data_IF_289674362357
#
_entry.id   IF_289674362357
#
_cell.length_a   1.000
_cell.length_b   1.000
_cell.length_c   1.000
_cell.angle_alpha   90.00
_cell.angle_beta   90.00
_cell.angle_gamma   90.00
#
_symmetry.space_group_name_H-M   'P 1'
#
loop_
_entity.id
_entity.type
_entity.pdbx_description
1 polymer ?
#
# COMPACT_ATOMS: atom_id res chain seq x y z
N UNK A 1 31.92 14.34 30.09
CA UNK A 1 31.14 12.88 29.92
C UNK A 1 30.39 13.37 28.46
N UNK A 2 30.87 12.68 27.33
CA UNK A 2 30.65 12.65 25.97
C UNK A 2 28.78 12.24 25.79
N UNK A 3 28.06 13.32 25.24
CA UNK A 3 26.75 13.12 24.63
C UNK A 3 26.68 11.82 23.59
N UNK A 4 26.19 10.60 23.61
CA UNK A 4 26.03 9.97 22.33
C UNK A 4 24.71 10.51 22.36
N UNK A 5 25.16 11.03 20.69
CA UNK A 5 24.24 11.37 20.09
C UNK A 5 23.19 9.72 19.60
N UNK A 6 22.33 9.43 20.05
CA UNK A 6 21.50 8.29 19.43
C UNK A 6 21.21 8.69 17.81
N UNK A 7 22.19 7.84 16.97
CA UNK A 7 21.99 7.63 15.64
C UNK A 7 20.45 6.93 15.44
N UNK A 8 19.56 7.96 14.37
CA UNK A 8 18.68 7.66 13.94
C UNK A 8 18.35 6.65 13.82
N UNK A 9 17.76 5.38 14.31
CA UNK A 9 17.63 3.76 13.50
C UNK A 9 16.73 4.31 12.53
N UNK A 10 16.66 4.17 11.10
CA UNK A 10 15.66 3.88 9.98
C UNK A 10 14.93 3.01 10.40
N UNK A 11 13.63 3.05 11.04
CA UNK A 11 12.47 1.85 11.12
C UNK A 11 11.83 2.06 10.12
N UNK A 12 12.65 1.08 9.11
CA UNK A 12 12.06 0.55 7.41
C UNK A 12 10.96 0.46 7.89
N UNK A 13 9.82 0.71 8.55
CA UNK A 13 8.34 0.45 8.62
C UNK A 13 7.67 1.41 7.44
N UNK A 14 6.73 0.50 6.82
CA UNK A 14 6.22 1.04 5.90
C UNK A 14 5.44 2.14 5.79
N UNK A 15 5.40 2.61 7.25
CA UNK A 15 4.34 4.03 7.65
C UNK A 15 5.55 5.08 6.84
N UNK A 16 6.29 5.38 7.51
CA UNK A 16 7.59 6.69 6.70
C UNK A 16 7.80 6.88 5.12
N UNK A 17 7.31 5.61 4.95
CA UNK A 17 7.22 5.32 3.64
C UNK A 17 6.55 6.26 2.68
N UNK A 18 5.01 5.51 3.37
CA UNK A 18 3.66 5.83 2.66
C UNK A 18 3.36 7.27 3.54
N UNK A 19 3.75 7.75 4.66
CA UNK A 19 3.60 9.24 5.01
C UNK A 19 4.47 10.11 3.66
N UNK A 20 5.64 9.87 3.84
CA UNK A 20 6.27 10.45 2.60
C UNK A 20 5.71 10.93 1.10
N UNK A 21 5.26 9.31 1.07
CA UNK A 21 5.50 9.88 -0.79
C UNK A 21 3.50 9.56 -0.97
N UNK A 22 2.95 9.82 0.31
CA UNK A 22 1.18 10.43 0.10
C UNK A 22 1.81 11.86 0.24
N UNK A 23 2.51 12.22 1.43
CA UNK A 23 2.90 13.72 0.94
C UNK A 23 3.56 14.13 -0.58
N UNK A 24 4.72 13.69 -0.98
CA UNK A 24 4.78 14.16 -2.50
C UNK A 24 3.87 13.46 -3.65
N UNK A 25 2.94 13.00 -3.74
CA UNK A 25 1.73 12.95 -4.43
C UNK A 25 1.18 14.07 -4.03
N UNK A 26 0.99 14.61 -2.90
CA UNK A 26 -0.09 16.36 -2.51
C UNK A 26 0.97 17.30 -3.19
N UNK A 27 2.05 17.20 -3.07
CA UNK A 27 2.85 18.39 -2.93
C UNK A 27 2.85 18.40 -4.48
N UNK A 28 2.77 17.26 -5.63
CA UNK A 28 2.79 17.35 -7.21
C UNK A 28 1.16 17.61 -7.40
N UNK A 29 0.11 16.85 -6.86
CA UNK A 29 -1.42 17.29 -7.35
C UNK A 29 -1.45 18.70 -7.22
N UNK A 30 -1.12 19.99 -5.95
CA UNK A 30 -0.86 20.72 -5.84
C UNK A 30 0.00 21.70 -6.21
N UNK A 31 1.20 21.26 -6.68
CA UNK A 31 1.83 21.94 -7.79
C UNK A 31 1.18 22.07 -9.58
N UNK A 32 0.31 20.66 -9.85
CA UNK A 32 -0.52 20.35 -10.85
C UNK A 32 -1.66 21.13 -11.28
N UNK A 33 -2.33 21.66 -9.83
CA UNK A 33 -3.49 22.32 -10.23
C UNK A 33 -2.78 24.20 -9.49
N UNK A 34 -2.33 24.63 -9.28
CA UNK A 34 -1.38 25.59 -9.37
C UNK A 34 -0.81 25.86 -10.61
N UNK A 35 -0.03 25.24 -11.29
CA UNK A 35 -0.34 25.40 -12.98
C UNK A 35 -0.96 25.01 -13.68
N UNK A 36 -2.29 24.37 -13.40
CA UNK A 36 -3.75 24.83 -14.13
C UNK A 36 -3.75 25.68 -14.00
N UNK A 37 -3.78 26.09 -12.88
CA UNK A 37 -5.09 27.47 -12.41
C UNK A 37 -3.89 28.93 -12.77
N UNK A 38 -2.45 28.61 -13.16
CA UNK A 38 -1.83 29.65 -13.59
C UNK A 38 -1.87 29.19 -15.21
N UNK A 39 -1.90 28.30 -15.84
CA UNK A 39 -2.13 27.80 -17.27
C UNK A 39 -3.40 28.22 -17.54
N UNK A 40 -4.48 28.07 -16.97
CA UNK A 40 -5.82 28.92 -17.31
C UNK A 40 -6.30 30.72 -17.40
N UNK A 41 -5.14 31.00 -15.97
CA UNK A 41 -4.82 32.48 -16.48
C UNK A 41 -4.34 32.87 -17.59
N UNK A 42 -3.66 31.96 -17.90
CA UNK A 42 -2.61 32.35 -19.02
C UNK A 42 -3.42 32.31 -20.50
N UNK A 43 -4.66 31.59 -20.19
CA UNK A 43 -5.56 31.38 -21.73
C UNK A 43 -6.26 31.65 -21.53
N UNK A 44 -7.11 32.30 -20.56
CA UNK A 44 -7.80 33.88 -20.64
C UNK A 44 -7.28 35.34 -21.23
N UNK A 45 -5.90 35.03 -21.15
CA UNK A 45 -4.75 36.12 -21.82
C UNK A 45 -4.67 36.03 -23.06
N UNK A 46 -4.87 34.75 -23.89
CA UNK A 46 -4.20 34.86 -25.70
C UNK A 46 -5.80 34.05 -26.08
N UNK A 47 -6.90 34.30 -25.94
CA UNK A 47 -8.43 33.92 -26.41
C UNK A 47 -8.87 35.31 -26.48
N UNK A 48 -8.05 36.08 -27.68
CA UNK A 48 -8.09 37.70 -28.35
C UNK A 48 -8.15 37.32 -29.68
N UNK A 49 -6.65 36.49 -30.10
CA UNK A 49 -6.30 36.70 -31.53
C UNK A 49 -6.29 34.90 -32.33
N UNK A 50 -7.46 34.84 -32.88
CA UNK A 50 -6.73 34.12 -34.08
C UNK A 50 -7.76 33.22 -34.18
N UNK A 51 -8.56 32.76 -35.13
CA UNK A 51 -9.01 31.25 -35.93
C UNK A 51 -8.35 30.78 -36.58
N UNK A 52 -8.83 29.30 -37.33
CA UNK A 52 -8.33 28.96 -38.42
C UNK A 52 -7.67 27.30 -38.48
N UNK A 53 -8.21 26.26 -38.14
CA UNK A 53 -8.75 25.23 -39.30
C UNK A 53 -7.91 24.39 -39.49
N UNK A 54 -8.91 23.25 -39.18
CA UNK A 54 -8.96 21.72 -40.24
C UNK A 54 -7.73 20.68 -40.02
N UNK A 55 -7.58 19.47 -39.83
CA UNK A 55 -7.74 18.27 -40.68
C UNK A 55 -7.45 16.38 -40.02
N UNK A 56 -7.95 15.71 -40.03
CA UNK A 56 -7.92 14.36 -40.62
C UNK A 56 -7.36 14.04 -41.78
N UNK A 57 -7.03 12.87 -41.90
CA UNK A 57 -6.98 11.48 -41.17
C UNK A 57 -5.97 10.12 -41.97
N UNK A 58 -6.05 8.92 -41.80
CA UNK A 58 -6.25 7.60 -42.57
C UNK A 58 -4.19 7.08 -42.01
N UNK A 59 -4.13 6.06 -42.17
CA UNK A 59 -4.67 4.66 -42.55
C UNK A 59 -3.79 3.73 -42.03
N UNK A 60 -3.95 2.24 -41.83
CA UNK A 60 -3.77 1.04 -42.32
C UNK A 60 -2.37 0.35 -42.82
N UNK A 61 -2.22 -0.73 -42.29
CA UNK A 61 -1.08 -1.79 -43.37
C UNK A 61 -1.53 -3.14 -42.12
N UNK A 62 -1.61 -4.27 -42.57
CA UNK A 62 -2.25 -5.80 -42.34
C UNK A 62 -1.03 -6.10 -42.99
N UNK A 63 -0.54 -7.85 -42.62
CA UNK A 63 -0.11 -8.86 -42.93
C UNK A 63 0.85 -9.70 -42.41
N UNK A 64 1.09 -10.93 -42.26
CA UNK A 64 0.52 -12.06 -42.83
C UNK A 64 0.63 -13.47 -41.85
N UNK A 65 0.01 -14.21 -41.82
CA UNK A 65 0.52 -16.05 -40.96
C UNK A 65 1.14 -16.35 -42.02
N UNK A 66 1.31 -17.30 -41.56
CA UNK A 66 2.25 -18.81 -42.45
C UNK A 66 2.13 -20.23 -41.62
N UNK A 67 1.34 -21.02 -41.50
CA UNK A 67 1.10 -22.67 -41.19
C UNK A 67 2.68 -23.32 -40.81
N UNK A 68 2.38 -23.95 -40.04
CA UNK A 68 3.24 -25.69 -40.19
C UNK A 68 2.56 -26.44 -39.24
N UNK A 69 2.14 -27.68 -39.76
CA UNK A 69 1.39 -28.90 -39.23
C UNK A 69 1.85 -29.67 -38.54
N UNK A 70 1.12 -30.51 -37.61
CA UNK A 70 1.43 -31.09 -36.60
C UNK A 70 2.20 -32.54 -36.48
N UNK A 71 2.93 -33.04 -35.57
CA UNK A 71 3.11 -34.64 -35.38
C UNK A 71 2.62 -34.80 -34.44
N UNK A 72 2.71 -36.21 -34.17
CA UNK A 72 1.56 -36.84 -33.13
C UNK A 72 3.08 -37.64 -31.79
N UNK A 73 2.72 -38.23 -30.51
CA UNK A 73 3.39 -38.13 -29.35
C UNK A 73 4.27 -39.18 -29.30
N UNK A 74 5.62 -39.34 -29.02
CA UNK A 74 5.71 -40.79 -28.48
C UNK A 74 6.15 -40.57 -26.63
N UNK A 75 5.91 -41.16 -26.39
CA UNK A 75 5.46 -41.49 -25.05
C UNK A 75 6.61 -42.25 -24.62
N UNK A 76 7.63 -41.98 -23.54
CA UNK A 76 8.52 -42.02 -22.98
C UNK A 76 8.17 -42.12 -21.24
N UNK A 77 8.13 -42.70 -20.60
CA UNK A 77 7.79 -42.67 -19.64
C UNK A 77 9.35 -42.59 -18.63
N UNK A 78 9.59 -41.25 -18.51
CA UNK A 78 10.93 -40.91 -17.54
C UNK A 78 10.16 -40.26 -16.20
N UNK A 79 9.61 -40.94 -15.31
CA UNK A 79 9.64 -39.82 -14.05
C UNK A 79 10.03 -39.44 -13.51
N UNK A 80 10.65 -38.48 -13.89
CA UNK A 80 11.48 -37.48 -12.93
C UNK A 80 10.63 -36.97 -12.00
N UNK A 81 10.27 -37.15 -11.18
CA UNK A 81 10.00 -36.22 -10.02
C UNK A 81 10.92 -35.17 -10.14
N UNK A 82 10.20 -33.82 -11.18
CA UNK A 82 10.69 -32.55 -10.76
C UNK A 82 9.37 -32.34 -10.09
N UNK A 83 10.18 -32.43 -8.81
CA UNK A 83 9.77 -31.18 -7.74
C UNK A 83 9.45 -29.96 -8.30
N UNK A 84 8.74 -29.27 -8.77
CA UNK A 84 8.31 -28.37 -9.39
C UNK A 84 8.52 -27.36 -8.30
N UNK A 85 9.59 -26.79 -8.22
CA UNK A 85 9.84 -25.59 -7.42
C UNK A 85 9.15 -25.01 -7.79
N UNK A 86 8.34 -24.21 -6.54
CA UNK A 86 7.37 -23.22 -6.88
C UNK A 86 7.97 -22.39 -7.18
N UNK A 87 7.87 -21.44 -8.48
CA UNK A 87 8.79 -20.52 -8.96
C UNK A 87 8.50 -19.04 -7.97
N UNK A 88 7.99 -18.96 -7.01
CA UNK A 88 7.04 -17.96 -6.27
C UNK A 88 7.97 -18.15 -4.82
N UNK A 89 8.68 -18.92 -4.64
CA UNK A 89 9.41 -19.89 -3.41
C UNK A 89 10.62 -18.61 -2.95
N UNK A 90 10.37 -18.03 -1.66
CA UNK A 90 11.80 -16.80 -1.34
C UNK A 90 12.88 -17.80 -1.01
N UNK A 91 12.56 -19.26 -1.05
CA UNK A 91 13.68 -20.57 -0.47
C UNK A 91 14.23 -21.20 -2.30
N UNK A 92 13.60 -20.99 -3.10
CA UNK A 92 13.79 -21.69 -4.12
C UNK A 92 15.42 -21.65 -4.71
N UNK A 93 16.01 -22.56 -5.75
CA UNK A 93 17.10 -22.49 -6.01
C UNK A 93 17.32 -21.41 -6.85
N UNK A 94 16.46 -20.90 -7.80
CA UNK A 94 16.46 -20.01 -8.50
C UNK A 94 16.71 -18.12 -7.94
N UNK A 95 16.06 -18.24 -6.97
CA UNK A 95 16.10 -17.02 -6.39
C UNK A 95 17.54 -16.90 -5.34
N UNK A 96 17.46 -18.21 -4.65
CA UNK A 96 18.57 -17.93 -3.64
C UNK A 96 20.14 -17.62 -4.64
N UNK A 97 20.33 -18.68 -5.32
CA UNK A 97 21.64 -18.34 -6.48
C UNK A 97 21.03 -16.23 -7.09
N UNK A 98 20.41 -16.05 -6.94
CA UNK A 98 20.17 -14.65 -7.39
C UNK A 98 21.03 -13.87 -6.43
N UNK A 99 20.56 -13.78 -5.26
CA UNK A 99 20.39 -13.14 -3.87
C UNK A 99 22.28 -13.45 -4.13
N UNK A 100 22.93 -14.66 -3.87
CA UNK A 100 24.25 -14.76 -3.58
C UNK A 100 25.02 -13.67 -4.77
N UNK A 101 24.66 -14.04 -6.19
CA UNK A 101 25.45 -13.07 -7.13
C UNK A 101 25.23 -11.93 -6.72
N UNK A 102 23.54 -10.63 -6.47
CA UNK A 102 23.83 -9.99 -5.98
C UNK A 102 24.81 -9.48 -4.74
N UNK A 103 24.62 -10.08 -3.79
CA UNK A 103 25.34 -10.30 -2.29
C UNK A 103 27.02 -10.02 -2.50
N UNK A 104 27.19 -10.85 -3.69
CA UNK A 104 28.65 -10.67 -4.21
C UNK A 104 29.38 -9.14 -5.04
N UNK A 105 28.07 -8.93 -5.61
CA UNK A 105 28.11 -7.63 -6.14
C UNK A 105 27.99 -6.24 -5.33
N UNK A 106 27.31 -6.74 -4.48
CA UNK A 106 27.07 -5.58 -3.14
C UNK A 106 28.81 -5.29 -2.29
N UNK A 107 29.31 -6.80 -1.61
CA UNK A 107 30.66 -6.70 -1.21
C UNK A 107 31.81 -6.11 -2.16
N UNK A 108 31.56 -6.55 -3.67
CA UNK A 108 32.62 -6.05 -4.31
C UNK A 108 33.07 -4.56 -4.49
N UNK A 109 31.59 -4.32 -5.28
CA UNK A 109 30.87 -3.24 -6.26
C UNK A 109 30.01 -1.90 -5.64
N UNK A 110 30.07 -2.41 -4.28
CA UNK A 110 28.91 -1.87 -3.51
C UNK A 110 27.50 -1.37 -3.97
N UNK A 111 27.59 -2.28 -5.18
CA UNK A 111 25.79 -2.59 -6.10
C UNK A 111 24.90 -3.02 -5.05
N UNK A 112 24.09 -1.95 -5.21
CA UNK A 112 22.65 -2.23 -3.99
C UNK A 112 21.77 -3.82 -4.17
N UNK A 113 21.77 -4.16 -3.35
CA UNK A 113 20.51 -5.25 -3.91
C UNK A 113 19.07 -4.77 -4.69
N UNK A 114 18.78 -5.72 -5.91
CA UNK A 114 17.63 -5.54 -7.03
C UNK A 114 16.47 -5.02 -6.11
N UNK A 115 15.60 -3.73 -6.74
CA UNK A 115 14.42 -3.96 -6.40
C UNK A 115 13.28 -5.43 -6.22
N UNK A 116 13.51 -6.28 -7.18
CA UNK A 116 13.47 -7.61 -7.36
C UNK A 116 13.43 -8.29 -6.07
N UNK A 117 14.41 -8.19 -5.63
CA UNK A 117 15.07 -8.90 -4.39
C UNK A 117 14.39 -8.69 -3.08
N UNK A 118 14.07 -7.29 -2.84
CA UNK A 118 14.18 -6.55 -1.98
C UNK A 118 12.18 -6.81 -1.97
N UNK A 119 11.67 -6.59 -3.18
CA UNK A 119 9.97 -6.53 -2.90
C UNK A 119 9.79 -8.05 -2.75
N UNK A 120 10.17 -9.59 -3.15
CA UNK A 120 10.03 -10.67 -2.68
C UNK A 120 10.54 -10.73 -1.31
N UNK A 121 11.59 -10.24 -0.71
CA UNK A 121 11.67 -10.05 0.49
C UNK A 121 10.37 -9.92 1.39
N UNK A 122 10.58 -8.52 1.19
CA UNK A 122 8.97 -7.79 1.32
C UNK A 122 7.75 -8.91 1.47
N UNK A 123 7.38 -9.13 0.42
CA UNK A 123 6.36 -9.94 -0.48
C UNK A 123 6.33 -11.30 1.08
N UNK A 124 7.28 -12.16 1.17
CA UNK A 124 7.82 -12.90 1.85
C UNK A 124 7.66 -12.61 3.73
N UNK A 125 8.20 -11.19 3.99
CA UNK A 125 7.74 -10.80 5.36
C UNK A 125 6.45 -10.62 5.96
N UNK A 126 5.31 -10.04 4.97
CA UNK A 126 4.19 -9.74 5.02
C UNK A 126 3.61 -11.16 5.21
N UNK A 127 3.74 -12.54 4.01
CA UNK A 127 3.08 -13.59 4.38
C UNK A 127 3.18 -14.13 5.26
N UNK A 128 4.30 -14.19 5.97
CA UNK A 128 4.94 -14.55 7.53
C UNK A 128 3.80 -13.98 8.16
N UNK A 129 3.95 -12.75 8.70
CA UNK A 129 3.39 -11.31 9.69
C UNK A 129 1.88 -11.70 9.69
N UNK A 130 1.14 -12.62 8.47
CA UNK A 130 -0.72 -12.68 8.53
C UNK A 130 -0.94 -13.79 9.75
N UNK A 131 -0.70 -14.45 10.28
CA UNK A 131 -0.81 -15.24 11.60
C UNK A 131 -0.96 -13.92 12.71
N UNK A 132 0.07 -13.63 13.02
CA UNK A 132 0.18 -12.94 14.10
C UNK A 132 -0.88 -11.41 14.04
N UNK A 133 -0.80 -11.08 12.69
CA UNK A 133 -1.48 -9.68 12.48
C UNK A 133 -3.04 -10.20 12.57
N UNK A 134 -3.47 -10.96 12.52
CA UNK A 134 -4.89 -11.26 12.36
C UNK A 134 -5.30 -11.35 14.29
N UNK A 135 -4.09 -11.44 14.83
CA UNK A 135 -4.57 -11.43 15.90
C UNK A 135 -4.28 -11.21 16.93
N UNK A 136 -3.85 -9.95 16.43
CA UNK A 136 -3.23 -8.25 17.10
C UNK A 136 -4.46 -7.62 16.91
N UNK A 137 -5.07 -7.81 15.28
CA UNK A 137 -5.78 -6.97 15.07
C UNK A 137 -7.28 -7.38 15.51
N UNK A 138 -7.88 -8.42 15.70
CA UNK A 138 -8.75 -8.85 16.81
C UNK A 138 -8.61 -8.10 18.16
N UNK A 139 -7.07 -7.85 18.96
CA UNK A 139 -7.00 -7.88 20.26
C UNK A 139 -7.52 -5.97 19.90
N UNK A 140 -6.67 -5.72 18.45
CA UNK A 140 -6.61 -3.97 18.84
C UNK A 140 -8.46 -3.56 18.48
N UNK A 141 -8.93 -4.46 17.80
CA UNK A 141 -10.31 -3.96 17.67
C UNK A 141 -11.23 -3.94 18.70
N UNK A 142 -11.06 -5.08 19.75
CA UNK A 142 -11.88 -5.00 21.02
C UNK A 142 -11.52 -3.75 22.04
N UNK A 143 -9.98 -3.79 22.02
CA UNK A 143 -9.38 -2.25 22.66
C UNK A 143 -10.01 -1.21 22.23
N UNK A 144 -9.50 -0.91 20.99
CA UNK A 144 -10.03 0.87 20.49
C UNK A 144 -11.95 0.99 20.73
N UNK A 145 -12.41 -0.13 20.59
CA UNK A 145 -13.78 0.45 20.24
C UNK A 145 -14.37 0.22 22.08
N UNK A 146 -13.53 -0.40 22.89
CA UNK A 146 -13.75 0.23 24.64
C UNK A 146 -14.04 1.83 24.73
N UNK A 147 -13.03 2.19 23.93
CA UNK A 147 -12.78 3.30 24.34
C UNK A 147 -12.75 4.59 22.99
N UNK A 148 -13.48 3.93 22.09
CA UNK A 148 -14.36 5.37 21.10
C UNK A 148 -14.47 6.57 21.16
N UNK A 149 -15.10 6.54 22.61
CA UNK A 149 -15.89 8.15 23.50
C UNK A 149 -14.58 8.61 24.38
N UNK A 150 -13.39 8.14 23.78
CA UNK A 150 -11.90 8.82 24.36
C UNK A 150 -10.97 9.22 23.35
N UNK A 151 -11.50 10.20 22.59
CA UNK A 151 -10.00 10.70 21.48
C UNK A 151 -9.30 10.14 21.55
N UNK A 152 -7.98 10.70 22.68
CA UNK A 152 -6.96 10.35 22.67
C UNK A 152 -6.75 9.14 22.93
N UNK A 153 -7.31 8.45 23.61
CA UNK A 153 -6.80 6.82 23.90
C UNK A 153 -7.28 6.41 22.34
N UNK A 154 -8.28 6.51 22.31
CA UNK A 154 -8.53 5.94 21.29
C UNK A 154 -7.45 5.76 19.84
N UNK A 155 -7.07 7.38 19.81
CA UNK A 155 -5.86 7.11 18.87
C UNK A 155 -4.50 6.17 19.00
N UNK A 156 -4.33 6.47 20.28
CA UNK A 156 -2.97 6.30 21.01
C UNK A 156 -3.54 4.66 20.59
N UNK A 157 -4.69 3.79 20.86
CA UNK A 157 -4.94 2.63 20.50
C UNK A 157 -4.30 2.57 19.22
N UNK A 158 -4.80 3.45 17.99
CA UNK A 158 -4.33 2.79 16.58
C UNK A 158 -2.91 3.08 15.87
N UNK A 159 -2.62 4.41 17.00
CA UNK A 159 -0.79 4.93 16.39
C UNK A 159 0.20 3.32 17.00
N UNK A 160 -0.31 2.59 17.82
CA UNK A 160 0.18 1.59 18.88
C UNK A 160 0.10 0.37 18.15
N UNK A 161 -1.17 -0.08 17.77
CA UNK A 161 -1.11 -0.73 16.88
C UNK A 161 -0.50 -0.72 15.55
N UNK A 162 -0.51 0.72 14.73
CA UNK A 162 0.16 0.28 13.34
C UNK A 162 1.89 0.07 14.03
N UNK A 163 2.52 0.66 14.81
CA UNK A 163 3.85 0.57 15.26
C UNK A 163 3.88 -0.95 15.30
N UNK A 164 3.32 -1.67 16.21
CA UNK A 164 3.34 -2.85 16.07
C UNK A 164 3.38 -3.64 14.84
N UNK A 165 2.67 -3.43 13.95
CA UNK A 165 2.21 -4.41 12.83
C UNK A 165 4.02 -3.48 12.51
N UNK A 166 4.45 -2.76 12.41
CA UNK A 166 5.49 -2.68 11.36
C UNK A 166 6.77 -3.25 11.92
N UNK A 167 6.99 -2.91 13.18
CA UNK A 167 7.94 -3.87 14.08
C UNK A 167 7.83 -5.68 13.77
N UNK A 168 6.53 -5.81 13.67
CA UNK A 168 6.29 -7.28 13.39
C UNK A 168 6.62 -7.44 11.71
N UNK A 169 6.50 -6.89 10.46
CA UNK A 169 6.79 -6.68 9.70
C UNK A 169 8.44 -7.16 9.66
N UNK A 170 8.98 -6.18 10.05
CA UNK A 170 10.28 -5.71 10.16
C UNK A 170 10.73 -6.85 10.78
N UNK A 171 10.48 -7.45 11.56
CA UNK A 171 11.07 -8.52 12.47
C UNK A 171 11.54 -9.57 11.37
N UNK A 172 9.98 -9.94 10.60
CA UNK A 172 9.88 -10.95 9.92
C UNK A 172 10.86 -10.85 8.33
N UNK A 173 11.20 -9.58 7.80
CA UNK A 173 12.04 -9.14 6.69
C UNK A 173 13.24 -9.45 7.20
N UNK A 174 13.83 -9.15 8.44
CA UNK A 174 14.99 -9.44 9.06
C UNK A 174 15.08 -11.00 9.45
N UNK A 175 14.36 -11.44 9.63
CA UNK A 175 14.64 -12.80 9.98
C UNK A 175 14.34 -13.71 8.35
N UNK A 176 13.92 -13.50 7.16
CA UNK A 176 14.29 -13.92 5.67
C UNK A 176 15.67 -13.37 5.34
N UNK A 177 15.57 -12.12 5.74
CA UNK A 177 17.05 -11.53 5.75
C UNK A 177 18.22 -12.60 5.91
N UNK A 178 18.14 -12.56 7.12
CA UNK A 178 19.20 -13.41 8.29
C UNK A 178 19.31 -15.00 7.30
N UNK A 179 17.99 -15.43 7.10
CA UNK A 179 18.02 -16.99 6.38
C UNK A 179 18.93 -16.96 5.09
N UNK A 180 18.56 -15.99 4.27
CA UNK A 180 19.71 -15.16 3.11
C UNK A 180 20.94 -14.55 3.22
N UNK A 181 21.56 -14.82 4.48
CA UNK A 181 22.96 -14.54 4.45
C UNK A 181 22.52 -13.10 3.96
N UNK A 182 21.67 -11.94 4.42
CA UNK A 182 21.80 -10.71 3.95
C UNK A 182 21.82 -10.03 5.60
N UNK A 183 22.74 -8.78 5.67
CA UNK A 183 22.97 -8.19 6.46
C UNK A 183 22.00 -7.14 6.82
N UNK A 184 21.48 -6.59 7.69
CA UNK A 184 20.04 -5.67 8.08
C UNK A 184 21.07 -5.11 7.61
N UNK A 185 22.29 -4.14 7.55
CA UNK A 185 23.02 -2.74 6.94
C UNK A 185 23.04 -2.81 5.33
N UNK A 186 23.70 -3.87 5.04
CA UNK A 186 23.17 -4.48 3.27
C UNK A 186 21.52 -4.37 3.06
N UNK A 187 20.70 -5.00 3.36
CA UNK A 187 19.18 -4.46 3.41
C UNK A 187 18.92 -3.38 3.28
N UNK A 188 18.93 -2.28 4.50
CA UNK A 188 18.55 -1.27 4.68
C UNK A 188 19.43 -0.23 4.05
N UNK A 189 20.84 -0.47 3.74
CA UNK A 189 21.61 0.43 2.50
C UNK A 189 20.59 0.22 1.11
N UNK A 190 20.55 -0.99 0.67
CA UNK A 190 19.94 -1.41 -0.72
C UNK A 190 18.68 -0.92 -0.70
N UNK A 191 17.67 -1.24 0.20
CA UNK A 191 16.73 -0.01 0.42
C UNK A 191 16.61 1.63 0.02
N UNK A 192 17.46 1.98 0.62
CA UNK A 192 17.97 3.32 0.43
C UNK A 192 18.08 4.05 -0.66
N UNK A 193 18.85 3.17 -1.65
CA UNK A 193 19.40 3.37 -2.32
C UNK A 193 18.51 2.65 -3.97
N UNK A 194 17.75 1.87 -3.67
CA UNK A 194 17.10 1.57 -4.57
C UNK A 194 15.60 2.82 -4.96
N UNK A 195 15.41 3.30 -3.38
CA UNK A 195 13.84 3.99 -3.10
C UNK A 195 14.78 5.83 -3.14
N UNK A 196 15.54 5.99 -3.56
CA UNK A 196 16.11 7.61 -3.60
C UNK A 196 15.15 8.01 -4.73
N UNK A 197 14.83 7.30 -5.70
CA UNK A 197 13.82 7.95 -6.70
C UNK A 197 12.90 8.12 -6.72
N UNK A 198 12.16 8.92 -6.93
CA UNK A 198 10.44 8.96 -6.63
C UNK A 198 9.58 7.91 -7.25
N UNK A 199 9.74 7.88 -8.39
CA UNK A 199 8.59 7.03 -8.78
C UNK A 199 9.02 5.22 -8.55
N UNK A 200 10.68 5.04 -8.26
CA UNK A 200 10.39 4.02 -7.37
C UNK A 200 9.53 3.85 -5.66
N UNK A 201 9.50 5.09 -5.75
CA UNK A 201 9.18 5.41 -4.37
C UNK A 201 7.34 4.68 -4.12
N UNK A 202 6.80 5.90 -5.65
CA UNK A 202 5.48 5.39 -5.68
C UNK A 202 5.70 4.47 -5.60
N UNK A 203 6.24 3.14 -6.65
CA UNK A 203 6.14 2.06 -7.05
C UNK A 203 5.72 0.92 -5.16
N UNK A 204 6.82 1.21 -4.53
CA UNK A 204 6.67 0.98 -2.58
C UNK A 204 5.93 1.08 -2.00
N UNK A 205 5.22 2.04 -2.55
CA UNK A 205 4.22 2.76 -2.19
C UNK A 205 2.37 1.81 -2.46
N UNK A 206 2.78 1.33 -3.75
CA UNK A 206 1.57 0.86 -3.61
C UNK A 206 1.79 -0.49 -3.94
N UNK A 207 2.86 -1.07 -3.72
CA UNK A 207 2.91 -2.45 -3.12
C UNK A 207 2.74 -2.76 -1.72
N UNK A 208 3.23 -1.69 -0.72
CA UNK A 208 2.77 -2.04 0.87
C UNK A 208 1.85 -1.76 0.70
N UNK A 209 0.82 -0.54 0.23
CA UNK A 209 -0.87 -0.84 0.29
C UNK A 209 -1.49 -1.97 -0.20
N UNK A 210 -0.78 -2.59 -1.31
CA UNK A 210 -1.44 -4.29 -1.91
C UNK A 210 -0.90 -4.92 -0.86
N UNK A 211 -0.07 -5.22 -0.02
CA UNK A 211 0.49 -6.07 0.73
C UNK A 211 -0.70 -5.88 2.44
N UNK A 212 -1.05 -4.45 2.76
CA UNK A 212 -1.21 -4.28 3.50
C UNK A 212 -3.28 -4.56 3.45
N UNK A 213 -3.40 -4.79 2.01
CA UNK A 213 -4.84 -5.17 2.30
C UNK A 213 -4.85 -6.78 1.91
N UNK A 214 -3.52 -7.80 1.57
CA UNK A 214 -3.60 -8.98 1.51
C UNK A 214 -3.77 -9.12 2.82
N UNK A 215 -3.05 -8.62 3.99
CA UNK A 215 -2.87 -8.58 5.48
C UNK A 215 -4.75 -9.04 5.99
N UNK A 216 -5.60 -7.63 5.51
CA UNK A 216 -7.00 -7.53 5.78
C UNK A 216 -7.53 -9.24 5.31
N UNK A 217 -6.98 -9.06 3.80
CA UNK A 217 -7.59 -10.13 2.93
C UNK A 217 -7.41 -11.72 3.82
N UNK A 218 -6.28 -12.01 4.80
CA UNK A 218 -6.15 -13.25 5.46
C UNK A 218 -6.76 -13.39 6.40
N UNK A 219 -7.05 -12.36 6.89
CA UNK A 219 -8.43 -12.70 8.15
C UNK A 219 -9.95 -13.41 7.40
N UNK A 220 -10.20 -14.60 7.77
CA UNK A 220 -11.44 -15.23 7.48
C UNK A 220 -12.73 -14.52 7.41
N UNK A 221 -13.30 -13.72 6.88
CA UNK A 221 -14.56 -12.97 6.26
C UNK A 221 -15.71 -14.18 7.39
N UNK A 222 -16.38 -13.57 8.07
CA UNK A 222 -17.36 -14.46 9.14
C UNK A 222 -18.80 -13.82 8.84
N UNK A 223 -19.15 -12.88 7.73
CA UNK A 223 -20.55 -12.32 7.05
C UNK A 223 -20.41 -12.08 5.30
N UNK A 224 -21.39 -12.77 4.92
CA UNK A 224 -21.34 -12.47 3.64
C UNK A 224 -22.57 -11.06 3.32
N UNK A 225 -21.75 -10.01 2.68
CA UNK A 225 -22.75 -9.20 2.78
C UNK A 225 -23.01 -8.63 1.41
N UNK A 226 -24.55 -8.48 1.42
CA UNK A 226 -25.56 -8.37 -0.07
C UNK A 226 -24.44 -7.10 -0.79
N UNK A 227 -25.45 -6.74 -2.15
CA UNK A 227 -24.98 -5.48 -2.65
C UNK A 227 -25.54 -4.46 -2.30
N UNK A 228 -26.80 -4.60 -1.84
CA UNK A 228 -27.79 -3.40 -0.78
C UNK A 228 -27.42 -3.14 0.14
N UNK A 229 -26.78 -4.37 1.03
CA UNK A 229 -25.67 -3.76 2.48
C UNK A 229 -24.42 -3.38 2.04
N UNK A 230 -23.74 -3.32 1.38
CA UNK A 230 -22.36 -2.24 0.89
C UNK A 230 -23.08 -1.44 0.33
N UNK A 231 -24.45 -1.30 -0.67
CA UNK A 231 -24.21 0.35 -0.64
C UNK A 231 -24.97 1.32 0.36
N UNK A 232 -24.66 0.24 1.20
CA UNK A 232 -25.69 1.03 2.88
C UNK A 232 -24.24 1.56 3.15
N UNK A 233 -23.52 0.54 3.28
CA UNK A 233 -22.06 0.64 4.01
C UNK A 233 -21.03 2.06 3.40
N UNK A 234 -21.36 2.37 2.10
CA UNK A 234 -20.80 2.91 1.84
C UNK A 234 -21.54 4.61 2.20
N UNK A 235 -22.83 4.35 1.61
CA UNK A 235 -23.25 6.03 2.25
C UNK A 235 -23.41 6.31 3.75
N UNK A 236 -23.59 5.51 4.60
CA UNK A 236 -23.31 5.66 5.82
C UNK A 236 -21.68 6.16 5.65
N UNK A 237 -20.55 6.04 5.67
CA UNK A 237 -19.23 6.32 5.50
C UNK A 237 -18.96 7.53 4.33
N UNK A 238 -19.43 7.82 3.52
CA UNK A 238 -19.62 9.14 3.03
C UNK A 238 -20.73 10.21 3.58
N UNK A 239 -21.79 9.72 4.31
CA UNK A 239 -22.29 10.90 4.97
C UNK A 239 -21.68 11.10 6.17
N UNK A 240 -20.91 10.33 6.73
CA UNK A 240 -20.36 10.56 8.35
C UNK A 240 -18.66 11.38 7.91
N UNK A 241 -18.20 10.86 6.43
CA UNK A 241 -17.24 12.42 5.64
C UNK A 241 -17.18 13.30 6.11
N UNK A 242 -18.94 13.86 5.79
CA UNK A 242 -19.17 15.36 5.74
C UNK A 242 -19.22 15.94 6.76
N UNK A 243 -19.05 14.89 7.96
CA UNK A 243 -19.12 16.02 9.50
C UNK A 243 -17.63 16.02 9.91
N UNK A 244 -16.88 16.97 9.39
CA UNK A 244 -15.48 16.92 9.50
C UNK A 244 -15.42 17.28 10.99
N UNK A 245 -16.10 18.11 11.52
CA UNK A 245 -16.20 18.51 13.28
C UNK A 245 -16.09 16.86 14.26
N UNK A 246 -16.19 16.07 13.98
CA UNK A 246 -16.60 14.84 14.43
C UNK A 246 -14.94 14.40 13.89
N UNK A 247 -14.73 14.47 12.79
CA UNK A 247 -12.83 13.68 12.92
C UNK A 247 -11.61 14.58 13.55
N UNK A 248 -12.34 16.12 13.70
CA UNK A 248 -11.32 16.76 14.05
C UNK A 248 -10.96 16.42 15.49
N UNK A 249 -12.41 16.20 16.53
CA UNK A 249 -11.91 15.99 17.51
C UNK A 249 -10.84 14.34 18.02
N UNK A 250 -10.50 13.37 17.10
CA UNK A 250 -9.69 12.77 16.97
C UNK A 250 -8.25 13.69 16.71
N UNK A 251 -8.64 14.12 15.14
CA UNK A 251 -7.03 14.62 14.66
C UNK A 251 -6.35 15.51 15.69
N UNK A 252 -7.20 16.47 15.96
CA UNK A 252 -6.16 17.13 17.06
C UNK A 252 -5.22 16.88 17.87
N UNK A 253 -5.29 15.38 18.29
CA UNK A 253 -4.65 14.57 19.48
C UNK A 253 -3.06 14.23 18.44
N UNK A 254 -3.45 14.06 17.42
CA UNK A 254 -1.85 13.80 16.86
C UNK A 254 -1.12 15.17 17.28
N UNK A 255 0.37 14.55 17.22
CA UNK A 255 1.63 15.85 17.40
C UNK A 255 2.94 15.40 16.45
N UNK A 256 3.09 16.12 15.75
CA UNK A 256 4.49 16.19 15.48
C UNK A 256 4.49 15.47 13.90
N UNK A 257 5.00 14.55 13.76
CA UNK A 257 5.37 13.70 12.65
C UNK A 257 4.13 12.63 12.65
N UNK A 258 3.16 12.41 14.17
CA UNK A 258 2.11 11.70 13.62
C UNK A 258 0.88 11.78 12.86
N UNK A 259 0.88 13.45 12.79
CA UNK A 259 -0.41 14.38 12.10
C UNK A 259 -0.30 13.69 10.36
N UNK A 260 0.77 12.91 10.33
CA UNK A 260 0.75 12.16 8.67
C UNK A 260 -0.03 11.00 8.69
N UNK A 261 -0.55 10.25 9.94
CA UNK A 261 -1.37 9.22 9.84
C UNK A 261 -2.89 9.23 10.48
N UNK A 262 -3.31 10.46 10.56
CA UNK A 262 -4.72 11.22 9.87
C UNK A 262 -5.38 10.26 9.33
N UNK A 263 -5.02 10.05 8.11
CA UNK A 263 -5.85 9.24 7.26
C UNK A 263 -6.10 8.14 7.53
N UNK A 264 -4.83 7.24 8.47
CA UNK A 264 -5.45 6.00 8.81
C UNK A 264 -5.92 6.31 9.93
N UNK A 265 -6.03 6.91 10.83
CA UNK A 265 -7.00 7.29 11.81
C UNK A 265 -8.28 7.38 11.54
N UNK A 266 -8.67 7.76 10.71
CA UNK A 266 -10.14 7.94 9.60
C UNK A 266 -10.76 6.76 9.11
N UNK A 267 -9.74 6.17 8.43
CA UNK A 267 -10.26 5.10 7.90
C UNK A 267 -10.45 3.95 9.02
N UNK A 268 -9.33 4.12 10.22
CA UNK A 268 -9.80 2.85 11.45
C UNK A 268 -11.28 3.54 12.32
N UNK A 269 -11.30 4.40 12.06
CA UNK A 269 -12.65 5.23 12.84
C UNK A 269 -13.92 4.60 12.10
N UNK A 270 -14.08 4.69 10.19
CA UNK A 270 -14.83 4.99 9.60
C UNK A 270 -14.91 3.39 9.50
N UNK A 271 -14.20 2.33 9.84
CA UNK A 271 -14.28 0.56 10.01
C UNK A 271 -15.14 0.90 11.02
N UNK A 272 -14.87 1.25 12.58
CA UNK A 272 -15.46 0.92 13.59
C UNK A 272 -16.94 1.18 13.70
N UNK A 273 -17.14 2.60 13.13
CA UNK A 273 -18.50 2.93 12.63
C UNK A 273 -19.42 2.09 12.21
N UNK A 274 -18.64 1.73 10.85
CA UNK A 274 -19.37 0.65 10.53
C UNK A 274 -19.08 -0.74 11.03
N UNK A 275 -18.62 -1.16 11.85
CA UNK A 275 -19.01 -2.36 13.03
C UNK A 275 -19.69 -1.78 13.44
N UNK A 276 -19.86 -0.99 14.38
CA UNK A 276 -20.94 -0.84 15.04
C UNK A 276 -22.22 -0.66 14.78
N UNK A 277 -22.70 -0.05 13.47
CA UNK A 277 -23.96 0.08 12.99
C UNK A 277 -24.30 -1.02 12.50
N UNK A 278 -23.13 -2.20 11.67
CA UNK A 278 -24.02 -3.45 10.53
C UNK A 278 -23.04 -4.37 11.21
N UNK A 279 -22.51 -4.64 11.63
CA UNK A 279 -21.43 -5.51 12.26
C UNK A 279 -20.77 -5.79 11.68
N UNK A 280 -20.14 -5.40 10.52
CA UNK A 280 -19.11 -5.98 9.66
C UNK A 280 -18.03 -5.51 9.82
N UNK A 281 -16.80 -6.52 9.44
CA UNK A 281 -15.18 -5.96 9.75
C UNK A 281 -15.05 -5.73 8.08
N UNK A 282 -13.61 -5.13 8.17
CA UNK A 282 -12.71 -4.70 7.04
C UNK A 282 -12.65 -6.09 5.95
N UNK A 283 -12.44 -7.49 6.58
CA UNK A 283 -12.70 -8.56 5.41
C UNK A 283 -13.96 -8.73 5.04
N UNK A 284 -14.73 -8.44 5.95
CA UNK A 284 -16.21 -8.72 5.45
C UNK A 284 -16.69 -7.75 4.09
N UNK A 285 -16.31 -6.41 3.77
CA UNK A 285 -16.37 -5.25 3.26
C UNK A 285 -15.34 -5.76 2.12
N UNK A 286 -14.05 -6.15 2.27
CA UNK A 286 -12.88 -6.28 1.40
C UNK A 286 -13.92 -7.45 0.14
N UNK A 287 -13.96 -9.01 0.68
CA UNK A 287 -14.93 -9.62 0.54
C UNK A 287 -16.24 -9.23 -0.50
N UNK A 288 -16.57 -8.35 -0.17
CA UNK A 288 -18.06 -7.66 -0.52
C UNK A 288 -17.50 -6.96 -2.16
N UNK A 289 -16.78 -6.09 -1.71
CA UNK A 289 -15.84 -5.26 -2.88
C UNK A 289 -15.79 -5.99 -3.98
N UNK A 290 -15.31 -7.03 -3.62
CA UNK A 290 -14.45 -7.96 -4.78
C UNK A 290 -15.49 -8.55 -5.47
N UNK A 291 -16.74 -8.98 -5.11
CA UNK A 291 -17.86 -9.12 -5.19
C UNK A 291 -18.70 -8.61 -5.91
N UNK A 292 -18.65 -7.27 -5.93
CA UNK A 292 -19.60 -6.46 -6.54
C UNK A 292 -18.64 -5.14 -7.22
N UNK A 293 -18.07 -5.17 -8.60
CA UNK A 293 -17.03 -4.40 -8.66
C UNK A 293 -17.58 -3.09 -9.49
N UNK A 294 -19.49 -2.62 -9.29
CA UNK A 294 -19.74 -1.85 -9.77
C UNK A 294 -19.53 -0.91 -8.73
N UNK A 295 -19.53 -1.35 -7.11
CA UNK A 295 -19.34 -0.22 -5.92
C UNK A 295 -17.86 0.41 -6.33
N UNK A 296 -16.96 0.05 -7.04
CA UNK A 296 -15.22 0.06 -6.64
C UNK A 296 -14.67 1.34 -6.73
N UNK A 297 -15.66 2.11 -7.57
CA UNK A 297 -15.73 3.59 -7.92
C UNK A 297 -16.02 4.37 -6.57
N UNK A 298 -17.34 3.95 -5.92
CA UNK A 298 -17.30 4.65 -4.64
C UNK A 298 -16.49 4.59 -3.27
N UNK A 299 -15.77 3.61 -3.75
CA UNK A 299 -14.24 3.41 -2.19
C UNK A 299 -13.52 4.35 -2.55
N UNK A 300 -13.00 4.72 -4.33
CA UNK A 300 -11.76 5.77 -4.44
C UNK A 300 -12.56 7.32 -3.73
N UNK A 301 -14.06 7.28 -3.95
CA UNK A 301 -14.61 8.76 -3.51
C UNK A 301 -14.49 8.63 -2.19
N UNK A 302 -14.90 7.55 -1.53
CA UNK A 302 -14.13 7.34 0.38
C UNK A 302 -13.07 7.58 0.80
N UNK A 303 -11.82 7.15 -0.46
CA UNK A 303 -10.58 7.42 0.41
C UNK A 303 -10.38 9.23 -0.35
N UNK A 304 -10.95 9.49 -1.43
CA UNK A 304 -10.87 11.24 -1.83
C UNK A 304 -11.56 11.61 -0.53
N UNK A 305 -12.31 11.29 0.12
CA UNK A 305 -12.71 12.06 0.93
C UNK A 305 -12.36 12.17 2.47
N UNK A 306 -11.39 10.71 2.52
CA UNK A 306 -10.62 10.86 3.74
C UNK A 306 -9.74 12.02 3.73
N UNK A 307 -9.39 12.07 2.05
CA UNK A 307 -7.84 12.97 2.20
C UNK A 307 -8.54 14.53 2.45
N UNK A 308 -10.07 15.02 1.63
CA UNK A 308 -10.32 16.11 2.29
C UNK A 308 -10.59 16.47 3.49
N UNK A 309 -11.12 15.80 4.40
CA UNK A 309 -11.15 15.50 5.91
C UNK A 309 -10.08 15.86 6.14
N UNK A 310 -9.08 14.63 6.18
CA UNK A 310 -7.52 14.92 7.07
C UNK A 310 -7.24 16.37 6.71
N UNK A 311 -7.45 16.80 5.58
CA UNK A 311 -6.75 18.44 5.39
C UNK A 311 -7.33 19.37 6.13
N UNK A 312 -8.49 19.34 5.75
CA UNK A 312 -9.52 19.96 6.21
C UNK A 312 -9.20 20.54 7.95
N UNK A 313 -8.92 19.08 8.42
CA UNK A 313 -8.78 19.20 10.20
C UNK A 313 -7.36 19.45 9.94
N UNK A 314 -6.84 20.32 9.49
CA UNK A 314 -5.10 20.44 9.94
C UNK A 314 -5.18 21.99 9.46
N UNK A 315 -6.09 22.62 9.16
CA UNK A 315 -6.46 24.02 8.86
C UNK A 315 -6.55 24.41 10.17
#
# INVERSE_FOLDING_TARGET
>A
MGNKVTKPQLIIGGVVVVTIGGFIYQKKQNEKRSNELKSSQQIEAIENEGKTIIQNPSQVVVQSQQDVIPTPPQITNNIQIKEEEDPSSIYGVNFINKVNKELKAYQEQRIPLSFEVLIKITEAGFKQATKPYSQNQQRNRIERRKVINSPQQYVNCVLEFNNQLEALINEKQLDICSKLRISSEIYENSFMMQFENEAAIQQLIFFQLSQRQQLIASIPSQKDISESDLAQVINLQLKKLDDVTFFQKYLQTLQGEDQQLGSIVITILLSDIVYNQFGFEEEDILKAILAYPMLKNQLAQIQQKVQIVFENCLQ
#
